data_IF_088189070590
#
_entry.id   IF_088189070590
#
_cell.length_a   1.000
_cell.length_b   1.000
_cell.length_c   1.000
_cell.angle_alpha   90.00
_cell.angle_beta   90.00
_cell.angle_gamma   90.00
#
_symmetry.space_group_name_H-M   'P 1'
#
loop_
_entity.id
_entity.type
_entity.pdbx_description
1 polymer ?
#
# COMPACT_ATOMS: atom_id res chain seq x y z
N UNK A 1 0.80 27.39 -6.78
CA UNK A 1 1.60 27.32 -6.01
C UNK A 1 2.62 26.16 -6.39
N UNK A 2 4.08 26.57 -5.91
CA UNK A 2 5.14 26.07 -5.66
C UNK A 2 5.13 24.63 -4.92
N UNK A 3 5.29 23.66 -5.15
CA UNK A 3 4.71 22.26 -4.51
C UNK A 3 5.85 21.46 -4.30
N UNK A 4 6.80 21.09 -3.10
CA UNK A 4 7.45 20.33 -3.34
C UNK A 4 7.47 18.80 -2.69
N UNK A 5 7.03 17.71 -3.23
CA UNK A 5 6.85 16.56 -3.20
C UNK A 5 8.06 15.48 -2.57
N UNK A 6 7.60 14.82 -1.46
CA UNK A 6 8.75 14.13 -0.93
C UNK A 6 8.30 12.35 -0.73
N UNK A 7 9.63 11.64 -1.19
CA UNK A 7 9.10 10.26 -1.40
C UNK A 7 10.52 9.59 -0.85
N UNK A 8 10.37 8.69 -0.36
CA UNK A 8 11.48 7.74 0.22
C UNK A 8 12.65 6.96 -0.92
N UNK A 9 11.26 6.55 -1.87
CA UNK A 9 12.17 6.32 -3.26
C UNK A 9 11.41 6.30 -4.58
N UNK A 10 11.72 6.20 -5.60
CA UNK A 10 11.29 6.22 -6.84
C UNK A 10 11.68 5.26 -7.49
N UNK A 11 11.80 3.88 -7.15
CA UNK A 11 12.43 2.82 -8.06
C UNK A 11 11.76 2.27 -8.41
N UNK A 12 10.59 1.18 -8.39
CA UNK A 12 9.92 0.00 -8.35
C UNK A 12 8.32 0.65 -8.26
N UNK A 13 7.45 -0.08 -8.84
CA UNK A 13 6.16 0.14 -8.90
C UNK A 13 5.43 0.15 -7.32
N UNK A 14 5.39 0.66 -6.28
CA UNK A 14 4.30 0.38 -5.16
C UNK A 14 3.48 1.24 -5.27
N UNK A 15 2.78 1.57 -4.63
CA UNK A 15 1.47 2.24 -3.92
C UNK A 15 1.38 3.60 -3.83
N UNK A 16 2.28 3.84 -3.27
CA UNK A 16 2.21 5.19 -2.71
C UNK A 16 3.63 6.00 -3.61
N UNK A 17 4.36 5.60 -4.42
CA UNK A 17 5.30 6.04 -5.70
C UNK A 17 4.00 6.47 -6.74
N UNK A 18 3.31 5.28 -6.77
CA UNK A 18 2.70 5.67 -7.73
C UNK A 18 1.44 7.01 -8.11
N UNK A 19 1.33 6.88 -6.41
CA UNK A 19 0.22 7.93 -5.65
C UNK A 19 0.68 9.33 -5.88
N UNK A 20 2.06 9.53 -5.64
CA UNK A 20 2.99 11.09 -6.29
C UNK A 20 3.05 10.76 -7.46
N UNK A 21 3.45 9.81 -8.68
CA UNK A 21 3.02 10.02 -10.20
C UNK A 21 1.76 10.67 -10.35
N UNK A 22 0.54 10.04 -9.88
CA UNK A 22 -1.23 10.70 -10.30
C UNK A 22 -1.12 11.65 -9.98
N UNK A 23 -0.80 12.16 -8.41
CA UNK A 23 -1.04 13.61 -7.76
C UNK A 23 0.03 14.71 -8.33
N UNK A 24 1.17 14.31 -8.50
CA UNK A 24 1.90 15.23 -8.93
C UNK A 24 2.05 15.97 -10.34
N UNK A 25 1.29 14.70 -11.50
CA UNK A 25 0.99 15.44 -12.66
C UNK A 25 -0.40 16.20 -13.19
N UNK A 26 -1.49 15.48 -12.02
CA UNK A 26 -3.09 16.50 -12.12
C UNK A 26 -2.83 17.49 -11.55
N UNK A 27 -1.83 17.90 -10.43
CA UNK A 27 -1.31 19.29 -9.64
C UNK A 27 -0.59 19.87 -11.01
N UNK A 28 0.45 19.14 -11.50
CA UNK A 28 1.32 20.28 -13.12
C UNK A 28 0.16 20.70 -13.71
N UNK A 29 -0.70 19.68 -14.32
CA UNK A 29 -1.86 20.07 -15.15
C UNK A 29 -3.13 21.31 -14.77
N UNK A 30 -3.19 21.54 -13.30
CA UNK A 30 -3.68 22.55 -12.78
C UNK A 30 -2.89 23.44 -12.61
N UNK A 31 -1.84 23.53 -13.19
CA UNK A 31 -0.60 25.15 -13.44
C UNK A 31 -0.07 25.28 -12.04
N UNK A 32 0.05 23.99 -11.32
CA UNK A 32 0.67 24.32 -10.11
C UNK A 32 2.62 23.81 -10.59
N UNK A 33 3.25 24.65 -9.78
CA UNK A 33 5.07 24.20 -10.54
C UNK A 33 5.40 22.99 -9.21
N UNK A 34 5.70 21.76 -9.57
CA UNK A 34 5.81 20.59 -9.00
C UNK A 34 7.37 20.12 -9.53
N UNK A 35 7.94 20.16 -7.95
CA UNK A 35 9.15 19.04 -7.76
C UNK A 35 8.87 18.03 -6.77
N UNK A 36 9.64 16.37 -7.39
CA UNK A 36 9.60 15.65 -6.13
C UNK A 36 11.26 15.22 -5.82
N UNK A 37 10.96 15.52 -4.51
CA UNK A 37 12.39 15.21 -3.89
C UNK A 37 12.52 13.64 -3.72
N UNK A 38 13.44 12.75 -4.11
CA UNK A 38 13.81 11.08 -3.34
C UNK A 38 15.24 11.17 -3.45
N UNK A 39 15.73 10.76 -2.02
CA UNK A 39 17.00 10.07 -2.89
C UNK A 39 17.61 8.84 -3.18
N UNK A 40 16.21 8.28 -3.74
CA UNK A 40 16.79 7.17 -4.81
C UNK A 40 15.73 7.45 -5.94
N UNK A 41 16.38 7.52 -7.08
CA UNK A 41 15.74 7.67 -8.43
C UNK A 41 15.50 6.37 -9.11
N UNK A 42 14.75 6.11 -9.98
CA UNK A 42 14.74 4.43 -10.72
C UNK A 42 13.54 4.85 -11.94
N UNK A 43 12.88 3.33 -11.76
CA UNK A 43 12.06 3.70 -13.00
C UNK A 43 10.82 4.18 -13.01
N UNK A 44 10.35 4.60 -11.67
CA UNK A 44 9.22 5.51 -11.68
C UNK A 44 9.47 6.51 -11.72
N UNK A 45 10.70 7.41 -11.75
CA UNK A 45 11.05 8.83 -11.50
C UNK A 45 11.00 9.14 -13.21
N UNK A 46 10.96 8.17 -13.74
CA UNK A 46 10.74 8.45 -15.38
C UNK A 46 9.37 9.06 -16.01
N UNK A 47 8.31 8.19 -15.12
CA UNK A 47 7.45 8.86 -15.75
C UNK A 47 7.16 10.20 -15.43
N UNK A 48 7.83 10.82 -14.25
CA UNK A 48 7.59 12.06 -14.16
C UNK A 48 7.70 12.97 -15.04
N UNK A 49 9.21 12.86 -15.75
CA UNK A 49 9.94 13.66 -16.47
C UNK A 49 8.64 14.41 -17.94
N UNK A 50 7.85 13.78 -18.42
CA UNK A 50 6.93 14.20 -20.04
C UNK A 50 5.80 15.00 -19.31
N UNK A 51 5.49 15.04 -18.30
CA UNK A 51 4.29 15.70 -16.93
C UNK A 51 4.76 17.82 -16.80
N UNK A 52 5.90 17.49 -16.96
CA UNK A 52 6.57 19.51 -16.66
C UNK A 52 7.14 19.16 -15.27
N UNK A 53 7.06 17.86 -14.47
CA UNK A 53 7.34 17.66 -13.02
C UNK A 53 8.70 17.49 -13.14
N UNK A 54 9.62 18.03 -12.06
CA UNK A 54 10.89 18.19 -12.19
C UNK A 54 11.06 16.95 -10.89
N UNK A 55 12.00 16.52 -11.06
CA UNK A 55 12.77 14.98 -9.65
C UNK A 55 13.82 15.34 -9.96
N UNK A 56 14.36 15.65 -8.31
CA UNK A 56 15.96 15.61 -8.15
C UNK A 56 15.91 14.75 -7.06
N UNK A 57 17.17 14.52 -6.53
CA UNK A 57 17.47 13.58 -5.16
C UNK A 57 18.56 14.67 -4.25
N UNK A 58 18.61 15.44 -4.44
CA UNK A 58 19.11 16.35 -3.69
C UNK A 58 18.19 18.00 -3.70
N UNK A 59 17.74 18.30 -1.66
CA UNK A 59 17.39 19.31 -1.87
C UNK A 59 17.91 20.89 -2.49
N UNK A 60 19.10 20.49 -2.83
CA UNK A 60 19.24 22.37 -3.19
C UNK A 60 19.52 22.05 -4.53
N UNK A 61 19.00 21.25 -5.41
CA UNK A 61 18.46 20.92 -6.79
C UNK A 61 16.98 21.57 -7.27
N UNK A 62 16.74 21.82 -5.90
CA UNK A 62 15.22 22.54 -5.97
C UNK A 62 14.93 24.14 -6.33
N UNK A 63 14.84 24.25 -7.54
CA UNK A 63 15.18 25.82 -8.24
C UNK A 63 14.22 26.52 -7.72
N UNK A 64 13.26 26.61 -6.49
CA UNK A 64 12.84 27.59 -6.00
C UNK A 64 12.84 27.43 -4.22
N UNK A 65 11.92 28.33 -3.16
CA UNK A 65 11.52 27.98 -1.84
C UNK A 65 9.87 27.36 -2.34
N UNK A 66 9.95 26.11 -1.83
CA UNK A 66 8.43 26.14 -1.80
C UNK A 66 7.15 26.72 -1.12
N UNK A 67 5.69 26.72 -1.42
CA UNK A 67 5.23 27.45 -0.89
C UNK A 67 4.41 26.22 0.02
N UNK A 68 4.29 25.49 -0.15
CA UNK A 68 3.92 24.02 0.38
C UNK A 68 5.00 22.88 0.07
N UNK A 69 5.41 21.70 1.58
CA UNK A 69 5.57 20.14 1.09
C UNK A 69 4.62 19.60 1.36
N UNK A 70 4.39 18.94 0.18
CA UNK A 70 3.32 18.04 -0.06
C UNK A 70 4.58 16.62 0.61
N UNK A 71 4.31 16.40 2.14
CA UNK A 71 5.39 15.12 3.00
C UNK A 71 4.93 14.12 2.26
N UNK A 72 5.39 13.51 1.72
CA UNK A 72 5.75 11.40 2.04
C UNK A 72 7.08 10.82 2.52
N UNK A 73 6.94 9.64 3.51
CA UNK A 73 7.66 9.31 4.23
C UNK A 73 8.67 9.86 5.52
N UNK A 74 8.94 9.41 6.28
CA UNK A 74 9.33 10.08 7.47
C UNK A 74 11.08 10.96 7.19
N UNK A 75 12.01 10.44 6.80
CA UNK A 75 13.25 10.84 6.52
C UNK A 75 13.46 12.05 5.46
N UNK A 76 12.90 11.75 4.84
CA UNK A 76 12.91 12.51 3.54
C UNK A 76 11.82 13.58 3.93
N UNK A 77 10.77 13.77 4.32
CA UNK A 77 9.43 15.02 4.86
C UNK A 77 10.75 15.58 5.67
N UNK A 78 11.37 14.86 6.70
CA UNK A 78 12.00 15.61 7.97
C UNK A 78 13.28 16.28 7.01
N UNK A 79 14.01 15.77 5.89
CA UNK A 79 15.05 16.24 5.52
C UNK A 79 14.43 18.18 4.67
N UNK A 80 13.65 18.03 4.00
CA UNK A 80 13.20 18.79 3.02
C UNK A 80 12.80 20.12 3.86
N UNK A 81 11.83 19.40 5.09
CA UNK A 81 11.40 20.52 6.34
C UNK A 81 12.73 21.24 6.90
N UNK A 82 13.72 20.61 7.14
CA UNK A 82 15.08 21.18 7.44
C UNK A 82 15.78 22.61 6.35
N UNK A 83 15.42 21.83 5.32
CA UNK A 83 16.22 22.58 4.01
C UNK A 83 15.33 23.72 4.01
N UNK A 84 13.86 23.84 4.13
CA UNK A 84 12.93 25.09 4.06
C UNK A 84 12.36 25.28 5.21
N UNK A 85 12.87 26.16 6.07
CA UNK A 85 12.56 26.30 7.39
C UNK A 85 11.63 26.92 8.12
N UNK A 86 11.13 27.90 6.64
CA UNK A 86 10.15 28.24 6.97
C UNK A 86 8.73 27.84 6.17
N UNK A 87 8.67 27.12 5.44
CA UNK A 87 7.89 26.58 4.56
C UNK A 87 6.45 25.26 5.48
N UNK A 88 5.37 25.63 5.50
CA UNK A 88 4.63 25.11 5.95
C UNK A 88 3.98 23.47 5.31
N UNK A 89 3.95 22.48 5.89
CA UNK A 89 3.51 21.44 5.12
C UNK A 89 2.16 20.42 5.54
N UNK A 90 1.98 19.60 4.44
CA UNK A 90 0.75 18.96 4.91
C UNK A 90 1.09 17.40 4.67
N UNK A 91 1.03 16.42 5.48
CA UNK A 91 2.11 14.95 5.40
C UNK A 91 1.14 13.62 5.19
N UNK A 92 1.26 13.20 3.74
CA UNK A 92 0.50 12.11 3.62
C UNK A 92 0.83 10.52 3.74
N UNK A 93 0.07 10.16 4.73
CA UNK A 93 0.01 8.90 5.28
C UNK A 93 -0.45 7.92 4.38
N UNK A 94 0.90 6.86 4.12
CA UNK A 94 0.65 5.48 2.77
C UNK A 94 0.58 4.72 3.60
N UNK A 95 0.68 4.66 5.14
CA UNK A 95 0.88 3.29 6.16
C UNK A 95 1.56 3.72 7.62
N UNK A 96 1.30 2.84 8.15
CA UNK A 96 1.53 3.14 9.57
C UNK A 96 2.90 2.08 10.33
N UNK A 97 3.34 1.28 9.12
CA UNK A 97 4.40 0.47 9.37
C UNK A 97 4.51 0.15 8.25
N UNK A 98 6.26 -0.20 7.85
CA UNK A 98 7.32 0.23 8.57
C UNK A 98 7.73 1.31 9.11
N UNK A 99 8.08 1.87 9.95
CA UNK A 99 8.45 3.08 10.79
C UNK A 99 9.14 3.77 9.60
N UNK A 100 9.26 3.86 8.49
CA UNK A 100 9.38 5.07 7.44
C UNK A 100 7.92 5.87 7.04
N UNK A 101 6.95 4.69 7.40
CA UNK A 101 5.44 5.42 6.68
C UNK A 101 4.90 6.18 7.76
N UNK A 102 5.67 6.19 9.12
CA UNK A 102 4.90 6.96 10.64
C UNK A 102 4.76 8.01 9.93
N UNK A 103 3.88 9.18 10.47
CA UNK A 103 4.48 10.71 10.51
C UNK A 103 5.04 10.93 11.45
N UNK A 104 6.17 11.90 11.03
CA UNK A 104 6.85 12.56 12.26
C UNK A 104 6.27 13.74 12.94
N UNK A 105 6.42 13.85 14.05
CA UNK A 105 5.93 14.93 14.83
C UNK A 105 6.49 16.51 14.50
N UNK A 106 6.21 17.24 13.73
CA UNK A 106 6.65 18.63 13.66
C UNK A 106 5.59 19.68 13.70
N UNK A 107 5.76 20.58 14.04
CA UNK A 107 4.73 21.79 14.23
C UNK A 107 4.32 22.52 12.97
N UNK A 108 5.30 22.67 11.98
CA UNK A 108 5.31 23.22 10.74
C UNK A 108 3.82 21.60 9.64
N UNK A 109 3.55 20.84 10.62
CA UNK A 109 2.62 19.55 9.60
C UNK A 109 1.34 20.29 10.01
N UNK A 110 0.30 21.01 9.21
CA UNK A 110 -0.65 21.76 9.77
C UNK A 110 -1.59 20.41 9.16
N UNK A 111 -1.69 19.47 8.62
CA UNK A 111 -2.09 18.27 8.53
C UNK A 111 -1.46 17.04 8.33
N UNK A 112 -2.18 15.97 8.29
CA UNK A 112 -1.86 14.59 8.27
C UNK A 112 -2.92 13.77 7.56
N UNK A 113 -2.82 13.95 6.69
CA UNK A 113 -3.58 13.22 5.49
C UNK A 113 -3.87 11.75 5.20
N UNK A 114 -4.93 10.69 5.93
CA UNK A 114 -5.12 9.30 6.04
C UNK A 114 -5.86 8.96 4.86
N UNK A 115 -5.65 7.60 4.26
CA UNK A 115 -6.12 6.83 2.92
C UNK A 115 -7.36 6.64 3.60
N UNK A 116 -8.35 6.83 4.85
CA UNK A 116 -9.63 5.87 5.07
C UNK A 116 -10.26 6.24 6.25
N UNK A 117 -11.15 6.71 6.71
CA UNK A 117 -11.81 6.75 8.01
C UNK A 117 -11.13 6.50 8.93
N UNK A 118 -10.89 4.53 9.01
CA UNK A 118 -10.60 3.68 10.18
C UNK A 118 -9.01 4.46 10.12
N UNK A 119 -8.43 5.12 9.60
CA UNK A 119 -6.43 5.19 9.73
C UNK A 119 -6.94 6.90 10.00
N UNK A 120 -7.42 7.61 9.85
CA UNK A 120 -7.45 9.02 11.05
C UNK A 120 -7.58 8.13 12.63
N UNK A 121 -9.03 7.80 12.80
CA UNK A 121 -9.06 7.05 14.44
C UNK A 121 -7.79 6.23 14.80
N UNK A 122 -6.86 5.31 14.00
CA UNK A 122 -5.81 4.74 14.52
C UNK A 122 -4.59 5.83 14.40
N UNK A 123 -4.27 6.75 13.56
CA UNK A 123 -3.22 7.78 13.54
C UNK A 123 -3.68 8.56 15.14
N UNK A 124 -4.57 9.00 15.22
CA UNK A 124 -5.20 9.97 16.49
C UNK A 124 -4.34 9.06 18.04
N UNK A 125 -5.27 8.04 17.33
CA UNK A 125 -4.91 7.19 18.96
C UNK A 125 -3.61 6.47 18.81
N UNK A 126 -2.78 6.17 17.96
CA UNK A 126 -1.29 5.28 18.05
C UNK A 126 -0.17 6.32 17.83
N UNK A 127 -0.60 7.73 17.55
CA UNK A 127 0.88 8.31 16.85
C UNK A 127 0.28 9.95 17.89
N UNK A 128 -0.68 9.90 19.07
CA UNK A 128 -0.93 11.05 19.58
C UNK A 128 -1.21 12.67 18.98
N UNK A 129 -1.68 12.52 17.67
CA UNK A 129 -2.14 13.31 17.26
C UNK A 129 -2.93 14.16 17.20
N UNK A 130 -3.19 16.03 17.37
CA UNK A 130 -4.44 16.38 16.95
C UNK A 130 -5.16 16.00 16.61
N UNK A 131 -6.20 15.53 16.76
CA UNK A 131 -7.66 15.54 15.76
C UNK A 131 -8.11 16.80 14.94
N UNK A 132 -7.61 18.02 15.37
CA UNK A 132 -7.91 19.83 14.77
C UNK A 132 -7.10 19.06 13.25
N UNK A 133 -5.81 18.07 13.53
CA UNK A 133 -4.99 18.15 12.65
C UNK A 133 -4.84 17.08 11.63
N UNK A 134 -5.77 16.12 11.66
CA UNK A 134 -5.99 14.65 11.01
C UNK A 134 -7.34 14.97 9.92
N UNK A 135 -6.89 14.46 8.64
CA UNK A 135 -8.17 14.65 8.19
C UNK A 135 -7.86 13.39 6.62
N UNK A 136 -9.37 13.23 5.98
CA UNK A 136 -9.26 11.94 5.41
C UNK A 136 -9.63 12.26 4.05
N UNK A 137 -8.25 11.90 3.19
CA UNK A 137 -8.80 12.25 1.60
C UNK A 137 -8.53 10.38 1.15
N UNK A 138 -9.77 9.50 1.22
CA UNK A 138 -9.76 8.17 0.74
C UNK A 138 -8.45 7.83 -0.85
N UNK A 139 -8.33 6.87 -0.82
CA UNK A 139 -8.16 6.58 -2.12
C UNK A 139 -8.64 6.92 -3.19
N UNK A 140 -8.12 6.77 -4.53
CA UNK A 140 -8.41 7.37 -5.37
C UNK A 140 -7.95 6.38 -6.97
N UNK A 141 -8.79 6.44 -7.77
CA UNK A 141 -8.59 5.80 -9.34
C UNK A 141 -8.13 6.94 -10.54
N UNK A 142 -6.89 7.23 -11.22
CA UNK A 142 -7.39 7.65 -12.11
C UNK A 142 -7.97 7.26 -13.19
N UNK A 143 -9.05 7.49 -13.67
CA UNK A 143 -10.39 6.78 -14.34
C UNK A 143 -9.59 7.41 -16.06
N UNK A 144 -9.00 8.05 -16.15
CA UNK A 144 -8.43 8.47 -17.43
C UNK A 144 -7.45 7.84 -17.76
N UNK A 145 -7.44 7.45 -17.28
CA UNK A 145 -5.89 6.14 -17.51
C UNK A 145 -6.45 4.91 -16.91
N UNK A 146 -7.37 4.47 -16.33
CA UNK A 146 -8.35 2.93 -16.32
C UNK A 146 -9.72 3.89 -17.05
N UNK A 147 -9.66 3.71 -18.21
CA UNK A 147 -10.78 4.11 -18.82
C UNK A 147 -11.67 2.96 -19.37
N UNK A 148 -10.88 2.20 -19.85
CA UNK A 148 -11.70 0.99 -20.26
C UNK A 148 -12.66 0.15 -19.36
N UNK A 149 -13.70 -0.17 -19.66
CA UNK A 149 -14.67 -0.85 -18.48
C UNK A 149 -15.26 -1.79 -19.01
N UNK A 150 -14.91 -3.06 -18.83
CA UNK A 150 -15.18 -4.52 -19.27
C UNK A 150 -16.73 -4.20 -18.89
N UNK A 151 -17.70 -5.25 -19.17
CA UNK A 151 -18.62 -5.95 -18.49
C UNK A 151 -18.68 -6.68 -18.06
N UNK A 152 -19.54 -6.53 -16.80
CA UNK A 152 -19.37 -7.84 -15.94
C UNK A 152 -20.00 -9.30 -16.22
N UNK A 153 -18.82 -9.85 -16.20
CA UNK A 153 -19.73 -11.48 -16.62
C UNK A 153 -20.99 -12.34 -15.73
N UNK A 154 -21.81 -13.14 -16.26
CA UNK A 154 -22.81 -13.63 -15.72
C UNK A 154 -21.88 -15.05 -14.76
N UNK A 155 -20.37 -15.25 -15.57
CA UNK A 155 -19.67 -16.57 -14.95
C UNK A 155 -18.94 -15.79 -14.71
N UNK A 156 -17.58 -16.16 -13.65
CA UNK A 156 -16.08 -16.09 -12.99
C UNK A 156 -15.58 -17.07 -13.68
N UNK A 157 -14.46 -17.19 -14.46
CA UNK A 157 -13.67 -18.04 -14.69
C UNK A 157 -11.84 -17.19 -14.56
N UNK A 158 -11.75 -16.41 -14.76
CA UNK A 158 -9.76 -15.71 -14.60
C UNK A 158 -10.44 -14.92 -13.16
N UNK A 159 -9.24 -15.07 -12.26
CA UNK A 159 -8.69 -14.48 -11.25
C UNK A 159 -7.64 -13.98 -10.91
N UNK A 160 -7.57 -12.93 -10.48
CA UNK A 160 -6.11 -12.19 -10.38
C UNK A 160 -5.83 -11.83 -8.67
N UNK A 161 -4.93 -12.37 -8.41
CA UNK A 161 -4.18 -11.97 -7.03
C UNK A 161 -3.79 -10.55 -7.47
N UNK A 162 -3.81 -9.40 -7.06
CA UNK A 162 -3.58 -8.11 -7.20
C UNK A 162 -2.96 -7.26 -6.03
N UNK A 163 -1.49 -7.60 -5.83
CA UNK A 163 -0.95 -7.22 -4.30
C UNK A 163 0.31 -7.36 -4.38
N UNK A 164 1.23 -6.08 -4.24
CA UNK A 164 3.26 -6.25 -3.92
C UNK A 164 3.12 -6.70 -2.86
N UNK A 165 2.48 -6.96 -1.44
CA UNK A 165 3.02 -7.54 -0.93
C UNK A 165 3.41 -9.05 -0.61
N UNK A 166 3.08 -9.90 -1.38
CA UNK A 166 2.84 -11.33 -1.18
C UNK A 166 1.98 -11.46 -0.03
N UNK A 167 1.38 -13.27 -0.35
CA UNK A 167 0.88 -13.94 0.34
C UNK A 167 1.77 -14.89 1.19
N UNK A 168 1.29 -15.16 2.51
CA UNK A 168 2.20 -16.40 3.12
C UNK A 168 1.92 -17.89 2.67
N UNK A 169 2.91 -18.78 2.08
CA UNK A 169 3.09 -19.57 1.27
C UNK A 169 1.21 -20.78 1.38
N UNK A 170 1.46 -20.88 2.40
CA UNK A 170 0.13 -21.65 3.21
C UNK A 170 -1.17 -21.22 2.86
N UNK A 171 -1.61 -19.54 2.89
CA UNK A 171 -2.26 -19.00 2.34
C UNK A 171 -2.65 -18.79 0.70
N UNK A 172 -1.42 -18.69 0.14
CA UNK A 172 -1.64 -18.74 -1.39
C UNK A 172 -1.51 -19.97 -1.78
N UNK A 173 -1.27 -20.89 -1.33
CA UNK A 173 -1.70 -22.62 -1.32
C UNK A 173 -3.18 -22.99 -1.52
N UNK A 174 -3.41 -22.30 -0.85
CA UNK A 174 -4.80 -22.64 0.08
C UNK A 174 -5.59 -21.54 -1.30
N UNK A 175 -5.71 -20.50 -1.41
CA UNK A 175 -6.21 -19.73 -2.44
C UNK A 175 -6.26 -20.18 -3.61
N UNK A 176 -5.30 -20.88 -4.15
CA UNK A 176 -4.71 -21.72 -5.41
C UNK A 176 -5.58 -22.88 -5.28
N UNK A 177 -5.65 -23.18 -5.06
CA UNK A 177 -6.18 -24.83 -4.08
C UNK A 177 -7.82 -24.46 -4.13
N UNK A 178 -8.24 -23.34 -3.42
CA UNK A 178 -9.99 -23.04 -3.42
C UNK A 178 -10.52 -22.76 -4.73
N UNK A 179 -9.51 -21.58 -5.71
CA UNK A 179 -9.91 -21.42 -6.87
C UNK A 179 -9.76 -22.35 -7.94
N UNK A 180 -8.98 -23.30 -7.88
CA UNK A 180 -9.07 -24.22 -8.96
C UNK A 180 -10.15 -25.16 -8.28
N UNK A 181 -10.33 -25.54 -7.38
CA UNK A 181 -11.96 -26.28 -6.60
C UNK A 181 -12.97 -25.70 -7.60
N UNK A 182 -12.86 -24.46 -7.42
CA UNK A 182 -14.08 -23.48 -8.11
C UNK A 182 -14.05 -23.43 -9.56
N UNK A 183 -13.17 -23.76 -10.36
CA UNK A 183 -13.36 -23.54 -11.76
C UNK A 183 -12.71 -22.28 -12.31
N UNK A 184 -11.71 -21.69 -11.18
CA UNK A 184 -11.12 -20.44 -11.64
C UNK A 184 -9.97 -20.39 -11.78
N UNK A 185 -9.28 -19.90 -12.63
CA UNK A 185 -7.87 -19.55 -13.36
C UNK A 185 -7.49 -18.63 -12.35
N UNK A 186 -6.11 -18.32 -11.58
CA UNK A 186 -5.73 -18.00 -10.87
C UNK A 186 -4.22 -17.05 -11.28
N UNK A 187 -4.34 -16.33 -11.78
CA UNK A 187 -3.21 -15.45 -12.06
C UNK A 187 -2.85 -14.47 -10.73
N UNK A 188 -1.21 -14.10 -11.26
CA UNK A 188 -0.51 -13.28 -9.89
C UNK A 188 0.03 -11.82 -10.54
N UNK A 189 -0.20 -10.63 -10.20
CA UNK A 189 0.53 -9.59 -10.41
C UNK A 189 0.81 -8.78 -9.02
N UNK A 190 2.65 -8.42 -8.69
CA UNK A 190 3.14 -7.85 -7.38
C UNK A 190 4.91 -7.96 -7.43
N UNK A 191 5.23 -7.24 -6.91
CA UNK A 191 6.81 -7.49 -6.55
C UNK A 191 7.02 -8.82 -6.26
N UNK A 192 6.10 -9.31 -4.73
CA UNK A 192 6.20 -10.61 -4.22
C UNK A 192 6.29 -11.75 -4.98
N UNK A 193 5.66 -11.71 -6.19
CA UNK A 193 5.40 -13.05 -7.03
C UNK A 193 6.38 -12.45 -8.43
N UNK A 194 7.16 -11.78 -8.24
CA UNK A 194 8.65 -11.62 -9.61
C UNK A 194 7.22 -10.83 -10.92
N UNK A 195 6.18 -10.35 -10.88
CA UNK A 195 5.51 -9.64 -11.56
C UNK A 195 4.94 -8.47 -11.81
N UNK A 196 5.69 -8.02 -11.44
CA UNK A 196 5.19 -6.42 -11.26
C UNK A 196 4.86 -5.92 -12.63
N UNK A 197 3.91 -5.45 -12.82
CA UNK A 197 2.98 -4.44 -14.27
C UNK A 197 3.32 -3.51 -13.91
N UNK A 198 3.95 -2.16 -14.94
CA UNK A 198 4.06 -0.66 -14.93
C UNK A 198 2.13 -0.56 -15.62
N UNK A 199 1.35 -1.28 -16.59
CA UNK A 199 0.30 -0.91 -16.82
C UNK A 199 -1.01 -2.05 -16.67
N UNK A 200 -1.41 -1.77 -15.21
CA UNK A 200 -2.27 -2.56 -14.92
C UNK A 200 -3.58 -2.34 -15.41
N UNK A 201 -4.30 -1.12 -15.73
CA UNK A 201 -4.78 -0.81 -16.66
C UNK A 201 -5.27 -1.51 -17.53
N UNK A 202 -4.29 -2.17 -18.63
CA UNK A 202 -4.79 -2.67 -20.02
C UNK A 202 -4.93 -4.26 -19.22
N UNK A 203 -4.16 -4.85 -18.04
CA UNK A 203 -4.41 -6.13 -17.74
C UNK A 203 -5.48 -6.58 -17.14
N UNK A 204 -6.01 -5.50 -16.39
CA UNK A 204 -7.72 -6.07 -15.32
C UNK A 204 -8.59 -6.09 -16.12
N UNK A 205 -8.90 -5.43 -17.45
CA UNK A 205 -9.56 -5.81 -18.76
C UNK A 205 -10.06 -7.60 -18.65
N UNK A 206 -9.20 -8.35 -18.17
CA UNK A 206 -9.00 -9.82 -18.86
C UNK A 206 -9.47 -10.86 -17.92
N UNK A 207 -10.13 -10.18 -16.25
CA UNK A 207 -9.86 -10.88 -15.05
C UNK A 207 -11.66 -10.26 -14.62
N UNK A 208 -11.82 -11.56 -14.22
CA UNK A 208 -13.35 -11.50 -13.61
C UNK A 208 -13.57 -10.95 -12.50
N UNK A 209 -12.57 -11.86 -11.49
CA UNK A 209 -12.33 -11.42 -10.08
C UNK A 209 -11.27 -10.69 -9.71
N UNK A 210 -10.68 -10.11 -8.52
CA UNK A 210 -9.54 -9.68 -8.11
C UNK A 210 -9.59 -9.37 -6.59
N UNK A 211 -8.52 -10.10 -6.36
CA UNK A 211 -7.89 -10.15 -4.80
C UNK A 211 -7.45 -9.01 -4.56
N UNK A 212 -7.88 -8.27 -4.00
CA UNK A 212 -6.62 -6.89 -3.86
C UNK A 212 -7.44 -6.27 -2.82
N UNK A 213 -6.86 -4.62 -2.12
CA UNK A 213 -6.78 -4.16 -0.91
C UNK A 213 -6.88 -2.68 -1.45
N UNK A 214 -7.46 -1.82 -0.92
CA UNK A 214 -6.48 -0.23 -1.18
C UNK A 214 -7.00 0.46 -2.21
N UNK A 215 -5.67 1.18 -3.22
CA UNK A 215 -5.84 1.30 -4.53
C UNK A 215 -5.72 0.38 -5.49
N UNK A 216 -5.15 -0.73 -4.85
CA UNK A 216 -5.35 -2.25 -6.09
C UNK A 216 -7.33 -2.47 -6.33
N UNK A 217 -7.59 -2.44 -5.47
CA UNK A 217 -9.61 -2.83 -5.25
C UNK A 217 -9.60 -2.05 -6.07
N UNK A 218 -9.51 -0.35 -6.10
CA UNK A 218 -10.52 0.62 -6.57
C UNK A 218 -10.21 0.54 -7.94
N UNK A 219 -9.06 0.37 -8.47
CA UNK A 219 -8.05 0.07 -9.51
C UNK A 219 -9.00 -1.34 -10.79
N UNK A 220 -8.85 -2.07 -9.96
CA UNK A 220 -10.29 -3.25 -10.43
C UNK A 220 -11.38 -3.02 -10.50
N UNK A 221 -11.95 -2.67 -9.44
CA UNK A 221 -13.64 -2.23 -9.64
C UNK A 221 -13.91 -0.93 -10.47
N UNK A 222 -13.08 0.15 -10.58
CA UNK A 222 -13.31 0.85 -11.59
C UNK A 222 -13.29 0.31 -13.66
N UNK A 223 -12.49 -0.67 -13.15
CA UNK A 223 -12.37 -1.38 -14.85
C UNK A 223 -13.49 -2.07 -15.05
N UNK A 224 -14.49 -2.89 -14.11
CA UNK A 224 -15.64 -3.42 -13.99
C UNK A 224 -15.41 -4.88 -13.48
N UNK A 225 -14.36 -5.06 -12.69
CA UNK A 225 -13.79 -6.53 -12.34
C UNK A 225 -15.01 -6.49 -10.91
N UNK A 226 -15.21 -7.39 -10.56
CA UNK A 226 -15.61 -8.25 -9.15
C UNK A 226 -14.38 -8.00 -8.23
N UNK A 227 -14.66 -7.45 -7.03
CA UNK A 227 -13.44 -7.44 -6.00
C UNK A 227 -13.66 -8.41 -4.56
N UNK A 228 -13.04 -8.85 -3.88
CA UNK A 228 -12.85 -9.84 -2.92
C UNK A 228 -11.63 -9.54 -2.24
N UNK A 229 -11.94 -8.61 -1.11
CA UNK A 229 -10.81 -7.76 -0.56
C UNK A 229 -9.87 -9.01 0.19
N UNK A 230 -8.73 -8.65 0.17
CA UNK A 230 -7.54 -10.04 1.69
C UNK A 230 -5.97 -9.04 1.21
N UNK A 231 -5.97 -9.41 2.29
CA UNK A 231 -4.22 -9.25 2.76
C UNK A 231 -4.26 -10.41 3.41
N UNK A 232 -2.75 -10.37 3.96
CA UNK A 232 -1.68 -11.34 4.29
C UNK A 232 -2.33 -11.49 5.89
N UNK A 233 -2.68 -12.90 6.13
CA UNK A 233 -3.47 -13.35 7.91
C UNK A 233 -5.57 -13.16 7.47
N UNK A 234 -5.50 -12.71 6.12
CA UNK A 234 -6.94 -12.34 6.33
C UNK A 234 -7.95 -11.83 5.01
N UNK A 235 -8.31 -13.03 5.13
CA UNK A 235 -9.81 -12.66 3.87
C UNK A 235 -11.12 -11.51 4.43
N UNK A 236 -11.33 -10.82 3.49
CA UNK A 236 -12.62 -10.20 3.55
C UNK A 236 -13.47 -10.81 2.98
N UNK A 237 -14.69 -9.98 2.58
CA UNK A 237 -15.95 -10.27 1.85
C UNK A 237 -15.60 -9.95 -0.01
N UNK A 238 -16.46 -9.99 -0.35
CA UNK A 238 -16.81 -9.53 -2.04
C UNK A 238 -17.31 -7.89 -1.51
N UNK A 239 -16.50 -7.13 -2.27
CA UNK A 239 -17.42 -5.77 -2.40
C UNK A 239 -18.35 -5.53 -3.02
N UNK A 240 -19.83 -5.61 -2.46
CA UNK A 240 -21.03 -5.14 -3.01
C UNK A 240 -21.16 -3.60 -2.75
N UNK A 241 -22.34 -3.33 -3.66
CA UNK A 241 -23.32 -1.86 -3.52
C UNK A 241 -23.28 -1.54 -1.50
N UNK A 242 -23.79 -2.94 -1.39
CA UNK A 242 -24.95 -2.81 -0.01
C UNK A 242 -23.41 -2.38 1.00
N UNK A 243 -22.14 -3.01 1.06
CA UNK A 243 -21.10 -3.29 1.89
C UNK A 243 -20.13 -2.05 1.62
N UNK A 244 -20.21 -1.02 0.48
CA UNK A 244 -19.25 -0.50 -0.06
C UNK A 244 -18.45 0.63 0.72
N UNK A 245 -19.59 1.23 1.33
CA UNK A 245 -19.27 2.29 2.63
C UNK A 245 -18.24 2.08 3.37
N UNK A 246 -18.81 1.01 4.08
CA UNK A 246 -17.94 -0.03 5.50
C UNK A 246 -16.28 -0.53 4.54
N UNK A 247 -16.36 -1.08 3.53
CA UNK A 247 -15.22 -1.44 2.82
C UNK A 247 -14.55 -0.10 2.36
N UNK A 248 -14.50 1.35 2.44
CA UNK A 248 -14.56 2.39 2.22
C UNK A 248 -13.50 3.24 3.31
N UNK A 249 -14.47 2.63 4.50
CA UNK A 249 -14.39 3.34 5.63
C UNK A 249 -12.87 2.57 5.82
N UNK A 250 -12.58 1.18 5.30
CA UNK A 250 -11.68 -0.05 5.70
C UNK A 250 -10.81 0.42 4.82
N UNK A 251 -10.74 1.45 3.69
CA UNK A 251 -9.73 1.45 2.35
C UNK A 251 -9.69 -0.22 1.99
N UNK A 252 -10.73 -0.71 1.59
CA UNK A 252 -10.94 -1.96 1.48
C UNK A 252 -10.27 -2.91 1.79
N UNK A 253 -9.67 -2.77 3.10
CA UNK A 253 -8.69 -3.66 3.80
C UNK A 253 -9.58 -4.72 4.69
N UNK A 254 -9.06 -6.00 4.75
CA UNK A 254 -9.86 -6.82 5.90
C UNK A 254 -9.49 -6.88 7.09
N UNK A 255 -9.59 -5.89 8.01
CA UNK A 255 -8.63 -4.71 9.31
C UNK A 255 -9.77 -6.31 10.44
N UNK A 256 -8.64 -6.32 11.38
CA UNK A 256 -8.34 -6.58 12.66
C UNK A 256 -10.13 -6.64 13.43
N UNK A 257 -11.07 -6.60 13.20
CA UNK A 257 -12.21 -6.39 14.15
C UNK A 257 -13.31 -7.35 13.91
N UNK A 258 -13.17 -8.18 12.43
CA UNK A 258 -14.32 -9.27 12.70
C UNK A 258 -13.62 -10.58 12.36
N UNK A 259 -13.30 -11.20 13.27
CA UNK A 259 -12.77 -12.79 13.09
C UNK A 259 -12.19 -13.38 11.79
N UNK A 260 -10.55 -13.59 12.03
CA UNK A 260 -9.84 -13.47 10.72
C UNK A 260 -10.69 -15.00 9.78
N UNK A 261 -11.30 -14.68 8.90
CA UNK A 261 -11.88 -15.66 8.46
C UNK A 261 -10.52 -16.05 7.28
N UNK A 262 -10.45 -17.53 7.76
CA UNK A 262 -9.24 -18.30 6.77
C UNK A 262 -9.41 -18.47 5.28
N UNK A 263 -8.49 -18.00 4.68
CA UNK A 263 -8.66 -17.98 2.86
C UNK A 263 -8.71 -19.70 2.98
N UNK A 264 -9.99 -20.24 2.41
CA UNK A 264 -10.36 -21.78 1.78
C UNK A 264 -11.23 -21.27 0.87
N UNK A 265 -11.79 -22.71 0.28
CA UNK A 265 -12.44 -23.12 -0.75
C UNK A 265 -13.92 -23.05 -0.01
N UNK A 266 -14.58 -23.03 1.17
CA UNK A 266 -15.85 -22.68 1.85
C UNK A 266 -15.68 -20.62 2.31
N UNK A 267 -14.94 -20.15 2.24
CA UNK A 267 -15.01 -18.69 2.32
C UNK A 267 -14.89 -18.28 0.86
N UNK A 268 -13.56 -18.95 0.06
CA UNK A 268 -14.28 -18.72 -1.60
C UNK A 268 -16.00 -18.51 -2.15
N UNK A 269 -16.39 -19.87 -2.16
CA UNK A 269 -17.41 -20.28 -2.20
C UNK A 269 -18.62 -19.43 -2.28
N UNK A 270 -18.62 -18.86 -0.78
CA UNK A 270 -19.45 -18.24 0.18
C UNK A 270 -19.56 -17.12 -0.31
N UNK A 271 -19.10 -15.97 -0.95
CA UNK A 271 -18.66 -14.65 -1.41
C UNK A 271 -19.17 -15.13 -2.67
N UNK A 272 -18.33 -15.89 -3.56
CA UNK A 272 -19.09 -16.12 -5.08
C UNK A 272 -20.50 -16.16 -5.09
N UNK A 273 -20.87 -16.82 -4.01
CA UNK A 273 -22.73 -16.97 -4.28
C UNK A 273 -23.21 -15.46 -3.67
N UNK A 274 -22.61 -14.43 -3.61
CA UNK A 274 -23.05 -13.35 -3.37
C UNK A 274 -22.76 -12.30 -4.81
N UNK A 275 -22.59 -12.85 -5.46
CA UNK A 275 -22.00 -12.08 -6.80
C UNK A 275 -23.06 -12.14 -7.73
N UNK A 276 -23.36 -10.71 -8.48
CA UNK A 276 -24.49 -10.07 -9.30
C UNK A 276 -23.64 -9.32 -10.48
N UNK A 277 -23.40 -9.82 -11.01
CA UNK A 277 -22.87 -8.62 -12.64
C UNK A 277 -24.12 -7.29 -13.02
N UNK A 278 -24.70 -7.16 -12.31
CA UNK A 278 -25.91 -6.13 -11.88
C UNK A 278 -25.26 -4.84 -11.04
N UNK A 279 -24.63 -5.50 -9.41
CA UNK A 279 -24.05 -5.33 -8.36
C UNK A 279 -22.37 -4.86 -8.63
N UNK A 280 -21.86 -5.77 -9.45
CA UNK A 280 -20.52 -5.19 -9.54
C UNK A 280 -20.50 -4.07 -10.61
N UNK A 281 -21.20 -3.76 -11.49
CA UNK A 281 -21.57 -2.68 -12.45
C UNK A 281 -22.14 -1.59 -11.97
N UNK A 282 -22.78 -1.81 -10.67
CA UNK A 282 -23.61 -0.35 -9.79
C UNK A 282 -22.08 -0.09 -9.11
N UNK A 283 -21.06 -1.06 -8.19
CA UNK A 283 -19.87 -0.86 -7.91
C UNK A 283 -18.85 -0.32 -8.66
N UNK A 284 -18.92 -0.22 -9.59
CA UNK A 284 -17.88 0.17 -10.80
C UNK A 284 -18.31 1.77 -11.20
N UNK A 285 -19.89 1.56 -11.26
CA UNK A 285 -20.49 2.85 -11.50
C UNK A 285 -20.02 4.18 -10.03
N UNK A 286 -19.96 3.72 -8.83
CA UNK A 286 -20.28 4.13 -7.67
C UNK A 286 -18.80 4.82 -7.59
N UNK A 287 -17.72 3.54 -8.17
CA UNK A 287 -16.39 4.14 -7.86
C UNK A 287 -15.89 5.29 -9.01
N UNK A 288 -16.24 4.94 -10.47
CA UNK A 288 -16.09 6.11 -11.25
C UNK A 288 -16.55 7.80 -10.81
N UNK A 289 -17.51 7.68 -10.31
CA UNK A 289 -18.23 8.64 -9.49
C UNK A 289 -17.24 9.40 -7.97
N UNK A 290 -17.06 9.00 -7.17
CA UNK A 290 -17.21 8.75 -5.96
C UNK A 290 -15.16 8.98 -5.28
N UNK A 291 -14.85 8.10 -6.46
CA UNK A 291 -13.45 7.59 -6.16
C UNK A 291 -12.22 8.34 -7.26
N UNK A 292 -12.12 9.19 -7.79
CA UNK A 292 -11.42 9.52 -8.87
C UNK A 292 -10.36 10.53 -8.38
N UNK A 293 -9.47 10.23 -9.15
CA UNK A 293 -8.39 11.62 -9.03
C UNK A 293 -8.21 12.81 -8.75
N UNK A 294 -9.66 13.36 -9.50
CA UNK A 294 -9.74 15.03 -9.07
C UNK A 294 -10.64 15.14 -8.43
N UNK A 295 -10.89 14.23 -7.82
CA UNK A 295 -12.12 14.42 -5.78
C UNK A 295 -10.79 14.90 -5.30
N UNK A 296 -9.89 13.34 -5.01
CA UNK A 296 -8.79 13.60 -4.41
C UNK A 296 -7.44 14.63 -4.37
N UNK A 297 -7.48 15.04 -5.43
CA UNK A 297 -6.70 16.52 -5.57
C UNK A 297 -7.47 17.71 -5.33
N UNK A 298 -8.69 17.72 -6.01
CA UNK A 298 -9.51 19.26 -4.83
C UNK A 298 -9.53 18.82 -3.78
N UNK A 299 -9.62 17.70 -3.10
CA UNK A 299 -9.41 17.91 -1.84
C UNK A 299 -8.17 17.98 -0.81
N UNK A 300 -6.89 17.38 -1.57
CA UNK A 300 -5.70 17.80 -1.21
C UNK A 300 -5.42 19.30 -1.29
N UNK A 301 -6.06 19.92 -2.50
CA UNK A 301 -5.57 21.55 -2.65
C UNK A 301 -6.46 21.95 -1.55
N UNK A 302 -7.82 22.36 -1.19
CA UNK A 302 -8.70 22.36 -0.45
C UNK A 302 -7.80 22.47 1.08
N UNK A 303 -7.04 21.14 1.33
CA UNK A 303 -6.01 21.15 2.57
C UNK A 303 -4.87 22.09 2.19
N UNK A 304 -4.25 22.25 1.66
CA UNK A 304 -3.19 23.21 0.96
C UNK A 304 -3.28 24.33 1.12
N UNK A 305 -4.62 25.14 0.85
CA UNK A 305 -4.97 26.26 1.04
C UNK A 305 -5.35 26.67 2.56
N UNK A 306 -5.52 25.50 3.34
CA UNK A 306 -5.65 25.49 4.70
C UNK A 306 -4.00 26.19 5.53
N UNK A 307 -3.70 25.14 5.15
CA UNK A 307 -1.92 24.81 5.66
C UNK A 307 -1.02 26.49 5.23
N UNK A 308 -1.38 26.60 3.80
CA UNK A 308 -1.07 28.09 3.73
C UNK A 308 -1.79 29.60 4.19
N UNK A 309 -2.81 29.29 5.04
CA UNK A 309 -3.45 30.56 5.17
C UNK A 309 -3.52 30.33 7.14
N UNK A 310 -2.92 29.42 7.72
CA UNK A 310 -2.64 29.07 8.66
C UNK A 310 -0.96 29.41 9.16
N UNK A 311 0.00 29.81 8.10
CA UNK A 311 1.23 30.83 8.12
C UNK A 311 2.21 29.29 9.28
N UNK A 312 2.83 30.18 9.18
CA UNK A 312 4.33 29.41 9.92
C UNK A 312 4.04 29.44 11.11
N UNK A 313 3.96 28.83 12.08
CA UNK A 313 3.70 28.41 13.97
C UNK A 313 5.05 29.10 13.95
N UNK A 314 5.16 30.47 15.16
CA UNK A 314 6.17 30.65 15.78
C UNK A 314 7.05 30.52 16.88
N UNK A 315 8.37 30.39 16.35
CA UNK A 315 9.39 29.58 17.06
C UNK A 315 8.98 29.43 18.46
N UNK A 316 8.61 28.28 19.16
CA UNK A 316 8.67 28.26 20.70
C UNK A 316 9.36 26.76 21.28
N UNK A 317 10.18 26.85 22.22
CA UNK A 317 10.46 25.35 22.80
C UNK A 317 9.14 24.35 22.56
N UNK A 318 9.42 23.17 22.00
CA UNK A 318 7.98 22.23 21.37
C UNK A 318 8.43 20.92 21.73
N UNK A 319 7.42 20.18 21.53
CA UNK A 319 7.84 18.55 21.62
C UNK A 319 8.71 17.60 20.35
N UNK A 320 9.52 18.68 20.07
CA UNK A 320 10.07 18.44 18.68
C UNK A 320 11.40 17.66 19.37
N UNK A 321 12.28 18.07 20.46
CA UNK A 321 13.28 17.43 21.19
C UNK A 321 12.79 16.08 21.94
N UNK A 322 11.71 15.85 22.66
CA UNK A 322 11.29 14.48 23.05
C UNK A 322 10.95 13.58 21.84
N UNK A 323 10.70 14.34 20.78
CA UNK A 323 9.83 13.42 19.65
C UNK A 323 11.59 12.88 19.04
N UNK A 324 12.39 13.36 18.82
CA UNK A 324 14.29 12.98 18.67
C UNK A 324 14.58 12.06 19.17
N UNK A 325 14.67 12.57 20.53
CA UNK A 325 14.66 11.59 21.38
C UNK A 325 14.37 10.07 21.34
N UNK A 326 12.97 10.34 21.39
CA UNK A 326 11.88 8.96 21.14
C UNK A 326 12.56 8.42 19.92
N UNK A 327 12.75 9.16 18.66
CA UNK A 327 12.79 8.41 17.46
C UNK A 327 14.34 7.83 17.33
N UNK A 328 15.63 8.29 18.18
CA UNK A 328 16.57 7.61 18.66
C UNK A 328 16.90 6.42 19.02
N UNK A 329 16.37 6.34 20.48
CA UNK A 329 15.83 5.15 21.12
C UNK A 329 15.08 4.16 20.05
N UNK A 330 14.35 4.36 19.14
CA UNK A 330 13.45 3.51 18.30
C UNK A 330 14.49 2.85 16.92
N UNK A 331 15.01 4.04 16.06
CA UNK A 331 16.03 3.63 15.31
C UNK A 331 17.15 2.73 15.90
N UNK A 332 17.76 3.34 16.87
CA UNK A 332 19.08 2.14 17.55
C UNK A 332 18.60 1.13 18.10
N UNK A 333 16.86 0.48 18.62
CA UNK A 333 16.81 -1.03 18.55
C UNK A 333 16.66 -1.72 17.42
N UNK A 334 16.08 -0.78 16.43
CA UNK A 334 16.10 -1.14 15.01
C UNK A 334 17.49 -1.61 14.48
N UNK A 335 18.63 -0.45 14.61
CA UNK A 335 20.00 -1.26 13.96
C UNK A 335 20.15 -2.64 15.07
N UNK A 336 20.55 -2.73 16.38
CA UNK A 336 20.80 -3.39 17.28
C UNK A 336 20.04 -4.99 16.88
N UNK A 337 18.68 -4.89 16.74
CA UNK A 337 18.00 -5.84 15.51
C UNK A 337 18.51 -6.44 14.69
N UNK A 338 18.49 -5.06 13.38
CA UNK A 338 19.73 -5.72 12.44
C UNK A 338 20.89 -6.24 12.48
N UNK A 339 21.90 -5.91 13.47
CA UNK A 339 22.88 -6.44 13.97
C UNK A 339 23.30 -7.94 14.39
N UNK A 340 22.02 -8.09 14.48
CA UNK A 340 21.89 -9.56 15.50
C UNK A 340 21.62 -10.93 13.95
N UNK A 341 20.45 -10.33 12.51
CA UNK A 341 20.28 -10.47 12.13
C UNK A 341 21.25 -11.59 11.50
N UNK A 342 22.54 -11.70 11.54
CA UNK A 342 23.83 -12.29 10.71
C UNK A 342 23.70 -14.06 11.86
N UNK A 343 24.08 -13.61 12.94
CA UNK A 343 23.71 -14.72 14.32
C UNK A 343 22.29 -15.28 14.19
N UNK A 344 21.27 -14.76 13.82
CA UNK A 344 19.95 -15.66 13.89
C UNK A 344 20.29 -16.30 12.53
N UNK A 345 20.76 -15.70 11.06
CA UNK A 345 20.51 -16.64 10.08
C UNK A 345 21.72 -17.47 10.26
N UNK A 346 22.52 -17.92 10.86
CA UNK A 346 23.74 -18.63 11.42
C UNK A 346 23.26 -19.88 11.83
N UNK A 347 22.07 -19.38 12.94
CA UNK A 347 21.41 -20.33 13.88
C UNK A 347 20.72 -21.25 13.04
N UNK A 348 19.90 -20.45 12.20
CA UNK A 348 18.22 -21.48 11.20
C UNK A 348 19.39 -22.31 10.73
N UNK A 349 20.50 -21.86 9.79
CA UNK A 349 21.43 -22.27 8.57
C UNK A 349 21.94 -23.84 9.93
N UNK A 350 22.27 -23.74 10.68
CA UNK A 350 22.74 -24.58 11.78
C UNK A 350 21.46 -25.65 11.94
N UNK A 351 20.65 -25.12 12.40
CA UNK A 351 19.28 -26.05 12.95
C UNK A 351 18.42 -26.81 11.17
N UNK A 352 18.72 -26.06 10.41
CA UNK A 352 18.12 -26.98 8.76
C UNK A 352 19.17 -28.03 9.12
N UNK A 353 20.63 -27.55 8.83
CA UNK A 353 21.34 -28.86 9.00
C UNK A 353 21.17 -29.95 9.69
N UNK A 354 21.25 -29.67 10.99
CA UNK A 354 20.56 -30.74 12.02
C UNK A 354 19.52 -31.56 11.50
N UNK A 355 18.30 -31.03 11.26
CA UNK A 355 16.98 -31.02 10.71
C UNK A 355 17.08 -32.30 9.71
N UNK A 356 18.23 -31.99 8.76
CA UNK A 356 17.95 -32.66 7.48
C UNK A 356 19.14 -33.87 7.75
N UNK A 357 20.21 -33.75 8.65
CA UNK A 357 21.08 -35.25 9.16
C UNK A 357 20.08 -35.80 9.88
N UNK A 358 19.35 -35.45 10.57
CA UNK A 358 17.96 -36.37 11.53
C UNK A 358 17.47 -36.91 10.64
N UNK A 359 16.45 -36.16 9.97
CA UNK A 359 15.77 -36.92 8.65
C UNK A 359 16.31 -37.52 7.77
N UNK A 360 18.02 -37.85 7.36
CA UNK A 360 18.42 -38.59 6.87
C UNK A 360 18.79 -40.07 7.33
N UNK A 361 19.33 -39.85 9.12
CA UNK A 361 19.64 -40.89 9.83
C UNK A 361 18.47 -41.38 10.21
N UNK A 362 16.96 -41.29 9.77
CA UNK A 362 15.79 -41.38 10.26
C UNK A 362 15.49 -42.94 9.20
N UNK A 363 15.69 -41.65 7.97
CA UNK A 363 15.37 -42.74 6.66
C UNK A 363 15.87 -43.85 6.45
N UNK A 364 17.42 -43.66 6.82
CA UNK A 364 18.50 -44.87 6.75
C UNK A 364 18.14 -46.45 7.54
N UNK A 365 17.60 -45.71 8.88
CA UNK A 365 17.43 -46.78 9.84
C UNK A 365 15.95 -47.33 9.47
N UNK A 366 14.63 -46.77 8.62
CA UNK A 366 13.50 -47.06 8.31
C UNK A 366 14.07 -47.90 7.24
N UNK A 367 15.17 -47.92 6.48
CA UNK A 367 15.06 -48.44 5.02
C UNK A 367 15.58 -49.97 5.67
N UNK A 368 16.74 -50.03 6.77
CA UNK A 368 17.71 -51.36 7.44
C UNK A 368 16.50 -51.87 7.71
N UNK A 369 15.37 -50.90 8.55
CA UNK A 369 14.30 -52.34 9.00
C UNK A 369 13.77 -53.04 8.25
N UNK A 370 13.02 -52.21 6.95
CA UNK A 370 12.53 -52.39 5.45
C UNK A 370 13.28 -53.93 4.89
N UNK A 371 14.88 -53.47 4.88
CA UNK A 371 15.38 -54.30 4.42
C UNK A 371 15.84 -55.99 5.18
N UNK A 372 15.87 -55.56 6.74
CA UNK A 372 16.20 -56.68 7.10
C UNK A 372 14.51 -57.87 7.42
N UNK A 373 13.48 -57.37 7.09
CA UNK A 373 12.57 -58.23 6.85
C UNK A 373 11.82 -59.14 5.90
N UNK A 374 12.87 -57.99 4.17
CA UNK A 374 12.88 -59.22 3.56
C UNK A 374 14.03 -60.23 3.45
N UNK A 375 14.83 -60.41 4.47
CA UNK A 375 15.86 -61.04 4.40
C UNK A 375 15.87 -62.37 4.90
N UNK A 376 14.57 -63.16 5.99
CA UNK A 376 14.19 -63.99 6.92
C UNK A 376 12.64 -64.29 6.40
N UNK A 377 12.34 -64.45 4.76
CA UNK A 377 11.76 -64.61 3.67
C UNK A 377 12.62 -65.92 2.79
#
# INVERSE_FOLDING_TARGET
>A
MRLLMTQRELVDFHGSEMVTVEVAREMAERGHEITVFSPRLGGVAKLLWPSGVRVVSRLDDVPWTPDLIHAHHHLPAMAAMARFETTPAVYYCHGAIPWVEQPPMHRRIHCYVMMCEWMVRRAIAEFDLDPGRVSCVPNFVNTTRFSEVRAPPREMRRALLFQSSGLPAIELSQLESGCAALGLQLDKIGAAYGNSQPRPEMLLQQYDLVFASGKSALEAMATGCAVMTLAPTQAGGLVTLENFDRGSFLNFGPRYYSGATPINEAWLRRELALYSPQDAAQVTAKVRRERTLQIAVDGLEGLYRKALESGVPEPAAGPFAAYLERLASEVDAMWLERESLPALRGRIAYLERKLARRWSSRLKKIIKSISRKRGHE
#
